data_IF_387166717016
#
_entry.id   IF_387166717016
#
_cell.length_a   1.000
_cell.length_b   1.000
_cell.length_c   1.000
_cell.angle_alpha   90.00
_cell.angle_beta   90.00
_cell.angle_gamma   90.00
#
_symmetry.space_group_name_H-M   'P 1'
#
loop_
_entity.id
_entity.type
_entity.pdbx_description
1 polymer ?
#
# COMPACT_ATOMS: atom_id res chain seq x y z
N UNK A 1 -3.05 -6.90 -13.25
CA UNK A 1 -3.66 -6.81 -12.09
C UNK A 1 -5.43 -7.75 -12.39
N UNK A 2 -5.65 -8.93 -11.78
CA UNK A 2 -7.14 -9.59 -11.62
C UNK A 2 -7.59 -8.86 -10.29
N UNK A 3 -9.00 -8.74 -10.37
CA UNK A 3 -9.39 -8.19 -9.26
C UNK A 3 -11.43 -8.97 -9.66
N UNK A 4 -11.89 -8.71 -8.72
CA UNK A 4 -14.00 -8.94 -8.28
C UNK A 4 -14.55 -7.64 -8.25
N UNK A 5 -15.29 -7.20 -9.04
CA UNK A 5 -15.71 -6.28 -8.46
C UNK A 5 -17.49 -6.43 -8.82
N UNK A 6 -17.93 -5.86 -8.12
CA UNK A 6 -19.42 -5.89 -8.14
C UNK A 6 -19.77 -4.59 -7.69
N UNK A 7 -21.31 -4.21 -8.01
CA UNK A 7 -21.91 -3.25 -7.93
C UNK A 7 -23.63 -3.17 -8.44
N UNK A 8 -24.42 -2.45 -7.45
CA UNK A 8 -25.59 -2.86 -8.19
C UNK A 8 -26.45 -1.76 -9.06
N UNK A 9 -25.50 -1.16 -9.69
CA UNK A 9 -25.85 -0.75 -11.13
C UNK A 9 -24.80 -0.38 -12.09
N UNK A 10 -25.07 -0.81 -13.60
CA UNK A 10 -24.39 -0.05 -14.14
C UNK A 10 -23.53 1.15 -14.66
N UNK A 11 -24.19 2.07 -13.65
CA UNK A 11 -23.67 3.33 -14.48
C UNK A 11 -22.69 3.36 -13.27
N UNK A 12 -22.58 2.54 -11.98
CA UNK A 12 -21.36 2.92 -10.96
C UNK A 12 -20.09 2.64 -11.48
N UNK A 13 -20.70 1.03 -12.39
CA UNK A 13 -19.48 0.27 -12.75
C UNK A 13 -18.33 1.13 -14.04
N UNK A 14 -19.06 2.15 -14.56
CA UNK A 14 -18.38 3.24 -15.26
C UNK A 14 -17.49 3.82 -14.45
N UNK A 15 -18.06 4.67 -13.84
CA UNK A 15 -16.97 5.80 -12.48
C UNK A 15 -16.21 5.00 -11.52
N UNK A 16 -16.64 3.62 -11.33
CA UNK A 16 -15.49 2.67 -10.72
C UNK A 16 -14.11 2.50 -11.38
N UNK A 17 -14.37 1.90 -12.55
CA UNK A 17 -13.66 1.80 -13.58
C UNK A 17 -12.34 3.03 -13.92
N UNK A 18 -12.78 4.61 -13.55
CA UNK A 18 -11.91 5.30 -13.75
C UNK A 18 -11.74 5.52 -12.62
N UNK A 19 -11.93 4.91 -11.04
CA UNK A 19 -10.95 5.65 -9.83
C UNK A 19 -10.31 4.40 -9.35
N UNK A 20 -10.56 3.10 -10.04
CA UNK A 20 -10.03 1.75 -9.66
C UNK A 20 -8.40 2.01 -9.56
N UNK A 21 -8.04 2.53 -10.81
CA UNK A 21 -6.26 2.37 -11.06
C UNK A 21 -6.04 3.27 -10.00
N UNK A 22 -6.10 3.76 -9.54
CA UNK A 22 -5.40 4.92 -8.36
C UNK A 22 -5.33 4.24 -7.11
N UNK A 23 -6.48 3.22 -6.95
CA UNK A 23 -6.45 2.62 -5.41
C UNK A 23 -5.48 1.13 -5.57
N UNK A 24 -4.31 0.96 -6.32
CA UNK A 24 -3.51 -0.19 -6.56
C UNK A 24 -2.69 -0.85 -5.52
N UNK A 25 -2.89 0.15 -4.68
CA UNK A 25 -2.29 -0.07 -3.02
C UNK A 25 -3.00 -1.00 -2.14
N UNK A 26 -4.79 -0.83 -2.67
CA UNK A 26 -5.24 -1.30 -1.19
C UNK A 26 -5.57 -2.62 -2.24
N UNK A 27 -6.37 -4.34 -1.22
CA UNK A 27 -6.33 -5.44 -1.54
C UNK A 27 -7.58 -5.10 -1.71
N UNK A 28 -8.70 -4.35 -0.79
CA UNK A 28 -10.25 -3.89 -1.32
C UNK A 28 -10.41 -2.76 -1.32
N UNK A 29 -11.30 -2.71 -1.97
CA UNK A 29 -12.17 -1.13 -1.38
C UNK A 29 -14.02 -1.02 -2.15
N UNK A 30 -13.92 -0.06 -1.05
CA UNK A 30 -15.68 -0.05 -1.08
C UNK A 30 -16.07 1.51 -1.41
N UNK A 31 -16.96 1.83 -2.10
CA UNK A 31 -17.51 2.85 -2.82
C UNK A 31 -18.47 3.46 -2.53
N UNK A 32 -19.46 4.21 -2.10
CA UNK A 32 -20.72 4.64 -1.66
C UNK A 32 -21.12 6.40 -2.64
N UNK A 33 -22.33 6.43 -2.94
CA UNK A 33 -22.73 7.65 -3.65
C UNK A 33 -22.36 7.83 -5.01
N UNK A 34 -22.99 8.53 -5.58
CA UNK A 34 -23.06 8.64 -7.29
C UNK A 34 -21.02 9.51 -7.74
N UNK A 35 -20.60 10.15 -6.36
CA UNK A 35 -19.48 10.55 -6.72
C UNK A 35 -18.97 9.92 -6.37
N UNK A 36 -18.71 8.53 -6.02
CA UNK A 36 -18.05 6.66 -5.83
C UNK A 36 -16.62 7.54 -4.47
N UNK A 37 -17.35 8.02 -3.59
CA UNK A 37 -16.70 8.00 -2.25
C UNK A 37 -16.22 6.99 -1.47
N UNK A 38 -14.67 7.23 -1.38
CA UNK A 38 -13.77 5.72 -0.59
C UNK A 38 -14.70 5.87 0.77
N UNK A 39 -15.48 4.83 0.89
CA UNK A 39 -16.15 4.59 2.15
C UNK A 39 -15.62 3.56 3.06
N UNK A 40 -14.71 2.64 2.47
CA UNK A 40 -13.43 1.44 3.10
C UNK A 40 -12.82 0.90 2.24
N UNK A 41 -11.15 1.30 2.78
CA UNK A 41 -10.23 0.75 2.04
C UNK A 41 -9.53 -0.29 2.92
N UNK A 42 -8.23 -1.08 2.48
CA UNK A 42 -7.78 -2.23 3.35
C UNK A 42 -6.86 -3.07 2.26
N UNK A 43 -6.18 -3.71 3.27
CA UNK A 43 -4.74 -4.64 2.64
C UNK A 43 -5.65 -5.54 3.49
N UNK A 44 -5.52 -6.91 2.69
CA UNK A 44 -6.26 -8.41 3.22
C UNK A 44 -4.24 -8.78 3.98
N UNK A 45 -4.17 -9.06 4.88
CA UNK A 45 -2.79 -9.53 5.73
C UNK A 45 -2.69 -10.51 5.27
N UNK A 46 -1.30 -10.73 4.81
CA UNK A 46 -0.64 -12.00 4.10
C UNK A 46 0.39 -12.14 5.52
N UNK A 47 -0.18 -13.44 6.17
CA UNK A 47 -0.05 -14.33 7.17
C UNK A 47 1.15 -15.67 6.46
N UNK A 48 0.83 -15.86 5.49
CA UNK A 48 2.24 -17.05 4.80
C UNK A 48 2.72 -16.83 4.05
N UNK A 49 3.20 -15.33 4.12
CA UNK A 49 3.90 -15.32 2.52
C UNK A 49 5.48 -14.81 3.62
N UNK A 50 6.13 -16.11 3.07
CA UNK A 50 7.91 -16.36 3.35
C UNK A 50 8.46 -14.84 3.23
N UNK A 51 7.62 -13.93 2.05
CA UNK A 51 8.41 -12.92 1.49
C UNK A 51 7.71 -11.56 2.31
N UNK A 52 7.14 -11.62 3.48
CA UNK A 52 6.16 -10.62 3.96
C UNK A 52 7.01 -11.15 5.47
N UNK A 53 6.98 -9.76 6.34
CA UNK A 53 7.56 -9.25 7.43
C UNK A 53 6.81 -8.35 7.99
N UNK A 54 5.86 -8.66 8.89
CA UNK A 54 5.13 -7.78 10.03
C UNK A 54 6.34 -7.04 11.10
N UNK A 55 7.01 -5.75 10.77
CA UNK A 55 7.72 -5.02 11.61
C UNK A 55 6.57 -4.72 12.71
N UNK A 56 6.99 -4.39 13.57
CA UNK A 56 6.22 -4.41 15.31
C UNK A 56 7.52 -3.47 15.85
N UNK A 57 6.74 -2.60 16.64
CA UNK A 57 7.58 -1.38 17.36
C UNK A 57 8.01 -2.35 18.19
N UNK A 58 9.50 -2.39 18.10
CA UNK A 58 10.22 -2.97 19.23
C UNK A 58 11.43 -2.18 19.76
N UNK A 59 11.91 -1.98 20.80
CA UNK A 59 12.86 -0.78 21.29
C UNK A 59 14.24 -1.61 20.64
N UNK A 60 14.38 -0.94 19.51
CA UNK A 60 15.77 -1.60 19.09
C UNK A 60 17.10 -0.52 19.57
N UNK A 61 18.00 -1.41 19.91
CA UNK A 61 19.02 -0.82 20.45
C UNK A 61 19.65 -0.08 19.78
N UNK A 62 20.06 1.28 20.35
CA UNK A 62 20.81 2.54 19.25
C UNK A 62 22.26 1.63 18.36
N UNK A 63 22.08 1.51 17.46
CA UNK A 63 23.47 0.66 16.30
C UNK A 63 24.18 1.78 16.68
N UNK A 64 25.24 1.76 16.92
CA UNK A 64 26.72 2.61 16.92
C UNK A 64 27.10 2.66 15.62
N UNK A 65 26.28 3.97 14.93
CA UNK A 65 27.30 3.97 13.32
C UNK A 65 28.61 4.61 13.55
N UNK A 66 29.65 3.38 12.96
CA UNK A 66 30.87 4.11 12.76
C UNK A 66 30.39 5.59 11.94
N UNK A 67 31.22 6.90 12.39
CA UNK A 67 32.09 7.81 11.46
C UNK A 67 32.11 7.58 9.90
N UNK A 68 31.94 7.00 8.64
CA UNK A 68 32.72 7.07 7.78
C UNK A 68 33.22 8.55 7.42
N UNK A 69 34.22 8.31 7.01
CA UNK A 69 35.01 9.34 6.35
C UNK A 69 34.24 9.29 5.08
N UNK A 70 34.13 10.82 4.55
CA UNK A 70 33.15 10.95 3.29
C UNK A 70 34.56 10.27 1.89
N UNK A 71 33.93 9.77 0.94
CA UNK A 71 34.92 8.87 0.23
C UNK A 71 35.41 9.71 -0.60
N UNK A 72 35.81 11.13 -0.77
CA UNK A 72 36.16 12.29 -1.46
C UNK A 72 37.51 12.71 -0.90
N UNK A 73 37.38 11.97 0.62
CA UNK A 73 38.51 12.73 1.39
C UNK A 73 39.48 11.38 0.85
N UNK A 74 39.79 10.30 0.64
CA UNK A 74 40.67 9.33 0.53
C UNK A 74 41.37 9.49 -1.01
N UNK A 75 41.01 10.33 -1.68
CA UNK A 75 41.90 10.96 -3.16
C UNK A 75 42.36 12.30 -2.84
N UNK A 76 43.84 12.25 -2.03
CA UNK A 76 44.82 13.10 -2.09
C UNK A 76 45.71 12.27 -1.64
#
# INVERSE_FOLDING_TARGET
TLGFLTSPTPAALKTLARKLPHYGRYSYTLFEGDAVNNRLKGQWSLSESPLSVKLVETTIPAVSIPSLQPLTAVIE
#
